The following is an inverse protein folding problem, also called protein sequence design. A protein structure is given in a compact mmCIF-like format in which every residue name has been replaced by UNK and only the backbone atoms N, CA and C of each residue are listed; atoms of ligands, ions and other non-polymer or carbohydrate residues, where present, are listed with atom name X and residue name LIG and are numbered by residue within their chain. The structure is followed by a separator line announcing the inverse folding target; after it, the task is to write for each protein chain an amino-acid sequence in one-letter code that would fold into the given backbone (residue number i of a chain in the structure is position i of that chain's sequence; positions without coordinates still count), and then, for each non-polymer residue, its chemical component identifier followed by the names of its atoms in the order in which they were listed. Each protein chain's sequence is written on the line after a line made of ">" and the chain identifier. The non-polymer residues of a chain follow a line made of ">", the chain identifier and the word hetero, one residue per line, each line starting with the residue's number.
data_IF_516009771734
#
_entry.id   IF_516009771734
#
_cell.length_a   1.000
_cell.length_b   1.000
_cell.length_c   1.000
_cell.angle_alpha   90.00
_cell.angle_beta   90.00
_cell.angle_gamma   90.00
#
_symmetry.space_group_name_H-M   'P 1'
#
loop_
_entity.id
_entity.type
_entity.pdbx_description
1 polymer ?
#
# COMPACT_ATOMS: atom_id res chain seq x y z
N UNK A 1 -12.32 -7.46 5.58
CA UNK A 1 -12.65 -8.17 3.91
C UNK A 1 -13.76 -8.67 4.00
N UNK A 2 -14.44 -9.29 2.88
CA UNK A 2 -16.03 -9.98 2.81
C UNK A 2 -15.51 -11.11 2.74
N UNK A 3 -14.36 -11.35 2.56
CA UNK A 3 -13.94 -13.22 2.08
C UNK A 3 -13.44 -13.82 3.44
N UNK A 4 -13.40 -13.10 5.05
CA UNK A 4 -12.51 -13.99 6.07
C UNK A 4 -11.29 -14.23 6.33
N UNK A 5 -10.68 -14.07 4.94
CA UNK A 5 -9.29 -14.27 4.98
C UNK A 5 -8.74 -13.43 6.03
N UNK A 6 -7.00 -14.01 6.38
CA UNK A 6 -5.93 -12.89 6.90
C UNK A 6 -6.05 -11.79 6.31
N UNK A 7 -5.71 -10.70 6.43
CA UNK A 7 -5.28 -9.66 6.42
C UNK A 7 -4.39 -9.42 5.46
N UNK A 8 -2.90 -10.24 5.71
CA UNK A 8 -1.90 -9.96 5.09
C UNK A 8 -1.94 -10.65 3.56
N UNK A 9 -3.15 -11.65 3.19
CA UNK A 9 -2.91 -12.45 2.12
C UNK A 9 -3.33 -11.14 0.68
N UNK A 10 -3.70 -10.03 0.62
CA UNK A 10 -3.79 -9.28 -0.10
C UNK A 10 -2.55 -8.52 -0.33
N UNK A 11 -1.59 -7.67 0.52
CA UNK A 11 -0.60 -7.00 0.55
C UNK A 11 0.77 -7.67 0.04
N UNK A 12 0.74 -9.35 0.35
CA UNK A 12 1.79 -10.11 0.28
C UNK A 12 1.53 -10.72 -1.29
N UNK A 13 0.09 -11.12 -2.19
CA UNK A 13 0.00 -10.94 -3.27
C UNK A 13 0.13 -10.12 -4.37
N UNK A 14 0.04 -9.17 -4.26
CA UNK A 14 0.02 -7.65 -5.11
C UNK A 14 1.90 -7.62 -4.94
N UNK A 15 2.34 -7.81 -3.63
CA UNK A 15 4.48 -7.62 -3.75
C UNK A 15 5.03 -8.74 -4.06
N UNK A 16 4.33 -9.96 -4.47
CA UNK A 16 4.73 -10.96 -5.36
C UNK A 16 4.82 -10.09 -6.90
N UNK A 17 3.64 -10.12 -7.17
CA UNK A 17 3.44 -9.43 -8.32
C UNK A 17 4.53 -8.43 -9.21
N UNK A 18 4.75 -7.33 -8.17
CA UNK A 18 5.59 -6.77 -8.07
C UNK A 18 6.79 -6.87 -8.01
N UNK A 19 7.19 -7.63 -7.59
CA UNK A 19 8.53 -8.80 -7.54
C UNK A 19 8.77 -9.27 -8.53
N UNK A 20 7.85 -10.02 -9.00
CA UNK A 20 8.16 -10.92 -10.45
C UNK A 20 8.08 -9.67 -11.99
N UNK A 21 7.41 -8.98 -12.18
CA UNK A 21 8.01 -7.48 -12.65
C UNK A 21 9.16 -6.76 -12.09
N UNK A 22 9.92 -7.28 -11.50
CA UNK A 22 11.42 -6.67 -10.88
C UNK A 22 11.38 -5.44 -10.37
N UNK A 23 10.49 -5.29 -9.57
CA UNK A 23 10.14 -3.63 -8.40
C UNK A 23 11.25 -3.70 -7.99
N UNK A 24 11.33 -2.72 -7.37
CA UNK A 24 12.90 -2.59 -6.45
C UNK A 24 12.54 -2.28 -4.81
N UNK A 25 13.38 -2.79 -4.01
CA UNK A 25 12.79 -2.72 -2.86
C UNK A 25 12.24 -1.55 -2.01
N UNK A 26 12.18 -0.34 -2.19
CA UNK A 26 10.97 0.72 -2.06
C UNK A 26 9.29 0.50 -2.14
N UNK A 27 9.45 0.20 -3.91
CA UNK A 27 8.07 -0.07 -4.16
C UNK A 27 7.37 -1.74 -3.61
N UNK A 28 8.45 -2.83 -2.96
CA UNK A 28 7.86 -3.82 -2.68
C UNK A 28 7.38 -3.51 -1.05
N UNK A 29 8.20 -2.70 -0.74
CA UNK A 29 7.82 -2.14 1.25
C UNK A 29 6.78 -1.41 0.63
N UNK A 30 6.22 -0.71 0.19
CA UNK A 30 5.46 0.29 -0.32
C UNK A 30 4.13 -0.23 -0.11
N UNK A 31 4.29 -1.70 -1.13
CA UNK A 31 2.93 -2.32 -1.23
C UNK A 31 2.53 -3.41 -0.35
N UNK A 32 3.92 -4.11 0.20
CA UNK A 32 3.37 -4.27 1.89
C UNK A 32 2.75 -3.66 2.49
N UNK A 33 2.77 -2.18 2.80
CA UNK A 33 2.27 -1.00 3.71
C UNK A 33 0.99 -0.62 3.40
N UNK A 34 0.71 -0.39 1.82
CA UNK A 34 -0.46 0.66 0.90
C UNK A 34 -1.65 0.37 1.45
N UNK A 35 -2.42 -0.83 2.27
CA UNK A 35 -3.65 -0.52 2.61
C UNK A 35 -3.19 -0.41 4.69
N UNK A 36 -1.98 -0.91 5.01
CA UNK A 36 -2.02 -0.22 6.57
C UNK A 36 -2.56 0.73 7.07
N UNK A 37 -2.11 1.96 6.83
CA UNK A 37 -2.76 3.43 7.08
C UNK A 37 -4.28 3.40 6.97
N UNK A 38 -4.64 2.93 6.15
CA UNK A 38 -6.36 2.95 6.05
C UNK A 38 -7.28 1.76 6.49
N UNK A 39 -6.34 0.69 6.70
CA UNK A 39 -7.61 -0.45 7.88
C UNK A 39 -6.55 -0.30 9.16
N UNK A 40 -5.41 0.93 9.83
CA UNK A 40 -5.48 0.38 10.65
C UNK A 40 -5.16 2.09 11.68
N UNK A 41 -4.74 1.81 12.90
CA UNK A 41 -4.41 2.94 13.37
C UNK A 41 -2.59 3.64 13.24
N UNK A 42 -2.05 2.67 12.16
CA UNK A 42 -1.08 3.43 11.87
C UNK A 42 -0.83 4.70 11.14
N UNK A 43 0.15 5.61 11.12
CA UNK A 43 -0.31 7.03 10.16
C UNK A 43 1.11 6.88 9.49
N UNK A 44 0.71 8.02 8.95
CA UNK A 44 1.76 7.99 7.60
C UNK A 44 3.04 8.70 7.96
N UNK A 45 3.37 9.03 9.37
CA UNK A 45 4.80 10.32 10.28
C UNK A 45 5.23 8.52 10.75
N UNK A 46 4.28 7.39 11.51
CA UNK A 46 4.90 6.13 11.28
C UNK A 46 5.41 5.49 10.55
N UNK A 47 5.32 5.22 9.32
CA UNK A 47 5.76 5.08 8.27
C UNK A 47 6.86 5.53 7.85
N UNK A 48 6.93 6.76 7.86
CA UNK A 48 8.32 7.72 7.48
C UNK A 48 9.19 7.48 8.57
N UNK A 49 9.40 7.36 9.81
CA UNK A 49 10.02 6.94 11.03
C UNK A 49 10.31 5.82 10.53
N UNK A 50 9.71 4.72 10.39
CA UNK A 50 10.08 3.13 10.26
C UNK A 50 10.80 2.73 8.88
N UNK A 51 10.37 3.49 7.78
CA UNK A 51 10.75 2.73 6.31
C UNK A 51 10.99 3.89 5.27
N UNK A 52 11.20 5.74 6.32
CA UNK A 52 11.57 6.79 5.19
C UNK A 52 10.76 7.41 4.41
N UNK A 53 11.16 8.16 3.75
CA UNK A 53 10.33 9.34 3.12
C UNK A 53 9.81 9.04 1.78
N UNK A 54 10.63 7.59 0.93
CA UNK A 54 10.31 7.34 -0.48
C UNK A 54 8.89 6.53 -0.35
N UNK A 55 9.24 5.24 1.11
CA UNK A 55 8.27 4.68 1.21
C UNK A 55 6.63 4.91 2.13
N UNK A 56 7.33 6.01 2.28
CA UNK A 56 5.85 7.35 2.84
C UNK A 56 5.18 7.73 1.71
N UNK A 57 6.16 8.51 0.70
CA UNK A 57 5.38 8.86 -0.40
C UNK A 57 4.69 8.06 -1.00
N UNK A 58 4.86 6.93 -1.34
CA UNK A 58 4.44 5.78 -2.36
C UNK A 58 3.06 5.49 -1.42
N UNK A 59 3.07 5.19 -0.35
CA UNK A 59 1.78 4.89 0.19
C UNK A 59 0.95 5.51 0.49
N UNK A 60 1.68 7.06 1.01
CA UNK A 60 0.88 8.28 0.53
C UNK A 60 -0.59 8.14 -0.83
N UNK A 61 0.61 8.24 -1.93
CA UNK A 61 0.03 8.25 -3.04
C UNK A 61 -0.98 6.96 -3.19
N UNK A 62 -0.69 5.78 -3.28
CA UNK A 62 -1.91 4.65 -3.28
C UNK A 62 -2.96 4.91 -2.17
N UNK A 63 -2.86 5.33 -1.42
CA UNK A 63 -4.16 5.07 -0.66
C UNK A 63 -5.23 6.44 -1.25
N UNK A 64 -4.07 8.02 -1.09
CA UNK A 64 -5.46 8.93 -2.05
C UNK A 64 -5.80 8.33 -3.09
N UNK A 65 -5.02 7.36 -4.29
CA UNK A 65 -5.90 6.79 -4.94
C UNK A 65 -7.04 6.60 -5.28
N UNK A 66 -6.90 5.50 -3.97
CA UNK A 66 -8.18 4.58 -4.03
C UNK A 66 -9.08 5.43 -3.13
N UNK A 67 -8.81 6.56 -2.64
CA UNK A 67 -10.04 7.63 -1.98
C UNK A 67 -10.69 8.72 -3.53
N UNK A 68 -10.03 8.41 -4.79
CA UNK A 68 -10.48 8.90 -5.77
C UNK A 68 -12.02 8.39 -6.46
N UNK A 69 -13.27 8.49 -6.56
CA UNK A 69 -14.20 8.29 -6.77
C UNK A 69 -13.85 7.97 -8.35
N UNK A 70 -14.01 6.77 -8.58
CA UNK A 70 -13.75 6.81 -10.47
C UNK A 70 -15.24 6.99 -10.81
N UNK A 71 -15.91 8.25 -10.60
CA UNK A 71 -17.14 8.97 -11.28
C UNK A 71 -16.52 9.79 -12.02
N UNK A 72 -17.00 9.56 -13.58
CA UNK A 72 -16.50 10.66 -14.76
C UNK A 72 -15.17 10.15 -15.04
N UNK A 73 -14.93 9.28 -15.70
CA UNK A 73 -14.24 9.42 -16.73
C UNK A 73 -15.17 8.64 -18.08
N UNK A 74 -15.39 9.11 -18.62
CA UNK A 74 -16.60 8.90 -20.11
C UNK A 74 -17.54 7.66 -20.07
#
# INVERSE_FOLDING_TARGET
>A
RKSGEPYITHPLAVTLILAELGAETTTLTASLLHDTVEDTEVTLDQVREQFGDEVCYLVDGVTKLEKVDYGAAA
#
